data_IF_374803138772
#
_entry.id   IF_374803138772
#
_cell.length_a   1.000
_cell.length_b   1.000
_cell.length_c   1.000
_cell.angle_alpha   90.00
_cell.angle_beta   90.00
_cell.angle_gamma   90.00
#
_symmetry.space_group_name_H-M   'P 1'
#
loop_
_entity.id
_entity.type
_entity.pdbx_description
1 polymer ?
#
# COMPACT_ATOMS: atom_id res chain seq x y z
N UNK A 1 -3.45 14.24 15.35
CA UNK A 1 -3.61 14.07 13.93
C UNK A 1 -2.05 14.91 13.36
N UNK A 2 -1.66 14.29 12.19
CA UNK A 2 -1.02 14.96 11.68
C UNK A 2 -1.57 16.02 9.88
N UNK A 3 -1.32 17.11 9.60
CA UNK A 3 -1.72 17.56 8.68
C UNK A 3 -0.71 17.19 7.57
N UNK A 4 -1.80 16.92 6.60
CA UNK A 4 -0.95 15.88 4.94
C UNK A 4 -1.09 17.20 3.98
N UNK A 5 -1.81 18.42 3.98
CA UNK A 5 -1.88 19.25 3.23
C UNK A 5 -0.53 19.52 2.15
N UNK A 6 0.47 20.01 2.82
CA UNK A 6 1.62 20.11 2.76
C UNK A 6 2.99 18.94 2.34
N UNK A 7 2.26 17.87 2.36
CA UNK A 7 3.31 16.45 2.49
C UNK A 7 3.26 15.70 1.28
N UNK A 8 4.48 15.80 0.76
CA UNK A 8 4.86 15.12 -0.89
C UNK A 8 4.15 13.39 -0.39
N UNK A 9 3.51 12.98 -1.35
CA UNK A 9 3.14 11.81 -1.56
C UNK A 9 3.48 10.91 -3.08
N UNK A 10 4.33 9.80 -2.55
CA UNK A 10 4.46 9.50 -4.00
C UNK A 10 3.45 7.73 -4.55
N UNK A 11 2.84 7.40 -5.17
CA UNK A 11 1.87 6.40 -5.14
C UNK A 11 2.32 5.49 -6.26
N UNK A 12 2.10 4.50 -6.80
CA UNK A 12 2.16 3.49 -7.69
C UNK A 12 1.05 2.86 -7.83
N UNK A 13 0.48 3.03 -9.42
CA UNK A 13 -1.15 3.01 -9.66
C UNK A 13 -0.94 4.30 -10.77
N UNK A 14 -2.33 3.89 -11.36
CA UNK A 14 -3.19 4.91 -12.55
C UNK A 14 -4.10 5.58 -11.92
N UNK A 15 -3.52 6.84 -11.73
CA UNK A 15 -4.27 7.94 -11.23
C UNK A 15 -6.09 8.39 -11.89
N UNK A 16 -5.99 7.47 -13.34
CA UNK A 16 -7.09 7.26 -13.80
C UNK A 16 -8.28 6.22 -13.75
N UNK A 17 -8.00 5.39 -12.56
CA UNK A 17 -8.66 4.26 -12.39
C UNK A 17 -8.40 3.54 -11.15
N UNK A 18 -9.25 3.37 -10.66
CA UNK A 18 -9.80 2.29 -9.12
C UNK A 18 -9.31 2.99 -7.96
N UNK A 19 -8.29 2.59 -7.51
CA UNK A 19 -8.30 3.17 -6.09
C UNK A 19 -7.13 4.03 -5.79
N UNK A 20 -6.35 4.52 -7.16
CA UNK A 20 -5.31 5.18 -7.36
C UNK A 20 -6.31 6.82 -7.83
N UNK A 21 -7.38 6.40 -8.56
CA UNK A 21 -8.05 7.31 -8.87
C UNK A 21 -8.68 8.34 -7.32
N UNK A 22 -9.04 7.57 -6.60
CA UNK A 22 -9.61 7.98 -5.70
C UNK A 22 -8.65 8.46 -4.44
N UNK A 23 -7.36 8.02 -4.25
CA UNK A 23 -5.95 8.48 -3.43
C UNK A 23 -5.84 10.22 -4.33
N UNK A 24 -5.90 10.44 -5.61
CA UNK A 24 -5.65 11.29 -6.13
C UNK A 24 -6.68 12.35 -6.60
N UNK A 25 -7.95 11.74 -5.90
CA UNK A 25 -9.04 13.15 -5.84
C UNK A 25 -9.01 13.90 -4.05
N UNK A 26 -8.73 12.57 -3.28
CA UNK A 26 -7.94 12.92 -1.66
C UNK A 26 -6.81 14.02 -1.33
N UNK A 27 -5.87 13.44 -2.24
CA UNK A 27 -4.72 14.09 -2.35
C UNK A 27 -3.91 14.44 -3.80
N UNK A 28 -4.49 15.45 -4.21
CA UNK A 28 -4.20 16.20 -5.41
C UNK A 28 -2.19 16.53 -5.60
N UNK A 29 -1.95 16.81 -4.88
CA UNK A 29 -0.32 16.86 -4.76
C UNK A 29 0.24 15.10 -4.69
N UNK A 30 -0.04 14.05 -5.19
CA UNK A 30 -0.09 12.67 -5.43
C UNK A 30 0.79 12.59 -6.69
N UNK A 31 2.46 12.10 -6.90
CA UNK A 31 2.84 11.70 -7.59
C UNK A 31 2.82 10.50 -7.98
N UNK A 32 2.45 10.07 -9.34
CA UNK A 32 2.41 8.46 -9.50
C UNK A 32 3.35 8.16 -10.54
N UNK A 33 3.54 6.67 -9.95
CA UNK A 33 4.29 5.48 -11.06
C UNK A 33 3.44 4.75 -11.08
N UNK A 34 3.48 4.70 -12.64
CA UNK A 34 2.76 3.45 -13.31
C UNK A 34 3.32 2.80 -14.57
N UNK A 35 3.06 1.50 -15.35
CA UNK A 35 3.77 1.27 -16.34
C UNK A 35 2.47 1.77 -17.63
N UNK A 36 1.54 2.26 -17.32
CA UNK A 36 0.62 2.58 -18.00
C UNK A 36 0.85 4.61 -18.15
N UNK A 37 1.29 4.89 -17.73
CA UNK A 37 1.38 6.42 -16.81
C UNK A 37 3.07 7.14 -17.62
N UNK A 38 3.88 6.13 -17.24
CA UNK A 38 5.27 6.91 -16.89
C UNK A 38 6.27 5.64 -17.60
N UNK A 39 5.65 4.70 -18.22
CA UNK A 39 6.59 3.61 -19.22
C UNK A 39 7.66 2.79 -18.13
N UNK A 40 7.41 2.68 -16.61
CA UNK A 40 8.14 2.28 -15.55
C UNK A 40 7.34 0.40 -15.45
N UNK A 41 8.37 -0.20 -15.71
CA UNK A 41 7.99 -1.53 -15.73
C UNK A 41 8.37 -1.96 -14.30
N UNK A 42 7.24 -2.14 -12.99
CA UNK A 42 7.28 -2.11 -12.16
C UNK A 42 8.48 -3.28 -11.15
N UNK A 43 8.00 -4.16 -12.42
CA UNK A 43 8.92 -5.65 -12.30
C UNK A 43 10.25 -5.96 -12.46
N UNK A 44 10.94 -4.65 -13.16
CA UNK A 44 12.11 -4.77 -13.25
C UNK A 44 13.30 -4.27 -11.73
N UNK A 45 13.97 -4.61 -11.96
CA UNK A 45 14.86 -4.06 -10.64
C UNK A 45 15.69 -3.10 -10.24
N UNK A 46 15.85 -2.43 -11.74
CA UNK A 46 16.46 -1.36 -11.72
C UNK A 46 15.36 -0.23 -11.23
N UNK A 47 14.04 -0.34 -11.91
CA UNK A 47 12.88 0.49 -11.80
C UNK A 47 12.79 0.50 -10.44
N UNK A 48 12.76 -0.83 -9.95
CA UNK A 48 12.39 -0.25 -8.29
C UNK A 48 13.61 0.03 -7.45
N UNK A 49 14.71 0.25 -8.03
CA UNK A 49 15.74 0.85 -7.53
C UNK A 49 16.02 2.36 -7.64
N UNK A 50 15.27 2.43 -9.24
CA UNK A 50 15.08 4.27 -9.13
C UNK A 50 13.75 4.59 -8.44
N UNK A 51 12.49 3.64 -8.40
CA UNK A 51 11.69 4.18 -7.39
C UNK A 51 11.95 4.50 -6.18
N UNK A 52 12.99 3.49 -5.37
CA UNK A 52 13.46 3.73 -3.72
C UNK A 52 14.64 4.84 -4.03
N UNK A 53 15.07 5.45 -4.86
CA UNK A 53 15.76 6.52 -4.75
C UNK A 53 14.79 7.83 -5.05
N UNK A 54 13.72 7.73 -5.65
CA UNK A 54 13.17 8.72 -6.15
C UNK A 54 11.75 8.87 -4.60
N UNK A 55 11.63 7.80 -3.96
CA UNK A 55 11.26 8.27 -2.86
C UNK A 55 11.57 9.11 -2.01
N UNK A 56 13.07 9.03 -1.54
CA UNK A 56 13.42 9.87 -0.46
C UNK A 56 12.89 11.52 -0.54
N UNK A 57 12.47 12.04 -1.75
CA UNK A 57 11.87 13.04 -1.84
C UNK A 57 10.75 12.95 -1.25
N UNK A 58 9.80 12.61 -0.97
CA UNK A 58 8.73 12.44 -0.28
C UNK A 58 8.40 11.92 1.47
N UNK A 59 7.52 12.10 1.65
CA UNK A 59 6.80 12.11 2.89
C UNK A 59 6.47 10.62 3.29
N UNK A 60 5.64 10.20 1.78
CA UNK A 60 4.78 9.14 2.39
C UNK A 60 5.10 8.47 0.61
N UNK A 61 5.11 7.40 0.82
CA UNK A 61 5.21 6.07 -0.61
C UNK A 61 3.85 4.96 -0.21
N UNK A 62 2.84 5.37 -1.17
CA UNK A 62 2.01 4.51 -1.21
C UNK A 62 1.92 3.22 -2.29
N UNK A 63 2.32 2.10 -1.74
CA UNK A 63 3.00 0.77 -2.30
C UNK A 63 1.12 -0.01 -2.64
N UNK A 64 0.40 1.23 -3.97
CA UNK A 64 -0.97 0.21 -3.96
C UNK A 64 -0.85 -0.28 -5.03
N UNK A 65 0.00 -0.80 -6.41
CA UNK A 65 -0.13 -1.48 -7.48
C UNK A 65 0.14 -3.15 -6.95
N UNK A 66 -1.16 -3.74 -7.45
CA UNK A 66 -1.28 -5.18 -7.68
C UNK A 66 0.17 -5.70 -8.72
N UNK A 67 1.27 -5.93 -8.01
CA UNK A 67 2.34 -6.41 -8.93
C UNK A 67 2.16 -8.17 -9.04
N UNK A 68 1.81 -9.08 -10.12
CA UNK A 68 2.62 -10.22 -10.04
C UNK A 68 3.73 -11.00 -9.25
N UNK A 69 4.09 -12.00 -8.82
CA UNK A 69 5.61 -12.84 -8.66
C UNK A 69 5.82 -11.82 -7.95
N UNK A 70 5.56 -11.86 -6.66
CA UNK A 70 5.91 -11.11 -5.12
C UNK A 70 6.19 -9.66 -5.49
N UNK A 71 6.23 -9.39 -6.67
CA UNK A 71 7.22 -7.98 -6.93
C UNK A 71 6.29 -6.65 -6.62
N UNK A 72 5.20 -6.87 -5.54
CA UNK A 72 5.11 -5.60 -4.60
C UNK A 72 5.69 -5.96 -3.76
N UNK A 73 5.75 -6.87 -2.83
CA UNK A 73 6.49 -7.38 -1.86
C UNK A 73 8.46 -6.81 -1.71
N UNK A 74 8.83 -7.13 -2.96
CA UNK A 74 10.12 -6.89 -3.67
C UNK A 74 10.14 -5.74 -3.96
N UNK A 75 8.87 -4.70 -4.13
CA UNK A 75 9.60 -3.03 -3.96
C UNK A 75 9.48 -2.70 -2.93
N UNK A 76 8.64 -3.06 -1.71
CA UNK A 76 8.70 -2.70 -0.59
C UNK A 76 10.03 -2.85 0.03
N UNK A 77 10.40 -4.16 0.05
CA UNK A 77 11.89 -4.45 0.15
C UNK A 77 13.15 -3.28 -0.10
N UNK A 78 12.84 -2.92 -1.71
CA UNK A 78 13.76 -2.03 -2.24
C UNK A 78 13.72 -0.61 -1.34
N UNK A 79 12.32 -0.12 -1.65
CA UNK A 79 12.14 1.24 -1.36
C UNK A 79 12.45 1.25 0.15
N UNK A 80 12.09 0.39 1.69
CA UNK A 80 12.74 -0.01 2.80
C UNK A 80 14.26 0.32 2.69
N UNK A 81 14.90 -0.50 2.07
CA UNK A 81 16.12 -0.69 2.58
C UNK A 81 16.74 0.63 2.13
N UNK A 82 16.48 1.54 1.00
CA UNK A 82 16.40 2.15 0.27
C UNK A 82 16.61 3.90 1.28
N UNK A 83 15.44 3.65 1.96
CA UNK A 83 15.33 4.87 3.03
C UNK A 83 15.98 4.47 4.52
N UNK A 84 15.92 3.09 4.67
CA UNK A 84 17.15 2.94 5.72
C UNK A 84 18.22 3.40 5.44
N UNK A 85 19.02 3.34 4.43
CA UNK A 85 20.06 3.58 4.38
C UNK A 85 20.39 4.81 4.22
N UNK A 86 19.62 5.68 3.43
CA UNK A 86 19.64 7.25 3.44
C UNK A 86 19.22 7.93 4.96
N UNK A 87 18.76 7.18 5.73
CA UNK A 87 18.54 7.28 7.46
C UNK A 87 16.96 8.40 6.84
N UNK A 88 16.14 8.31 5.65
CA UNK A 88 15.33 9.09 5.70
C UNK A 88 13.87 8.66 6.46
N UNK A 89 13.01 9.69 7.10
CA UNK A 89 12.21 9.95 7.78
C UNK A 89 10.81 9.32 6.56
N UNK A 90 10.84 7.89 5.97
CA UNK A 90 9.73 8.16 4.82
C UNK A 90 8.51 7.11 5.72
N UNK A 91 7.47 7.37 5.45
CA UNK A 91 6.19 6.54 6.11
C UNK A 91 5.33 6.05 4.94
N UNK A 92 5.85 4.23 4.59
CA UNK A 92 5.17 3.44 3.28
C UNK A 92 4.04 2.67 4.41
N UNK A 93 3.33 2.92 2.97
CA UNK A 93 1.98 2.57 3.12
C UNK A 93 1.50 1.58 2.22
N UNK A 94 1.83 -0.34 2.26
CA UNK A 94 1.84 -1.10 1.53
C UNK A 94 0.36 -1.35 1.88
N UNK A 95 -0.55 -1.31 0.45
CA UNK A 95 -2.00 -2.06 0.03
C UNK A 95 -2.00 -3.38 -0.25
N UNK A 96 -2.63 -3.91 1.12
CA UNK A 96 -3.14 -5.33 0.93
C UNK A 96 -4.09 -5.84 0.19
N UNK A 97 -5.04 -7.19 0.80
CA UNK A 97 -6.20 -7.95 0.50
C UNK A 97 -6.37 -8.70 1.54
N UNK A 98 -7.97 -8.36 2.07
CA UNK A 98 -8.16 -9.29 3.49
C UNK A 98 -8.38 -11.03 2.61
N UNK A 99 -7.70 -11.13 1.86
CA UNK A 99 -7.35 -12.76 1.35
C UNK A 99 -6.27 -12.98 1.72
N UNK A 100 -5.45 -12.43 2.60
CA UNK A 100 -4.28 -13.10 2.96
C UNK A 100 -4.77 -13.98 4.01
N UNK A 101 -5.99 -13.26 4.98
CA UNK A 101 -6.22 -13.75 6.27
C UNK A 101 -6.73 -15.00 6.09
N UNK A 102 -7.24 -15.92 4.61
CA UNK A 102 -8.21 -17.10 4.38
C UNK A 102 -7.16 -18.09 5.31
N UNK A 103 -7.88 -18.80 5.80
CA UNK A 103 -7.17 -20.17 6.59
C UNK A 103 -7.27 -20.92 6.12
N UNK A 104 -8.28 -21.04 4.92
CA UNK A 104 -8.40 -22.58 4.02
C UNK A 104 -7.08 -22.41 3.33
N UNK A 105 -6.63 -23.59 3.12
CA UNK A 105 -5.21 -23.86 1.87
C UNK A 105 -5.96 -23.92 0.66
N UNK A 106 -5.02 -23.00 0.07
CA UNK A 106 -5.50 -22.44 -1.55
C UNK A 106 -3.86 -22.49 -2.57
N UNK A 107 -3.98 -22.48 -3.40
CA UNK A 107 -3.17 -22.94 -4.83
C UNK A 107 -3.33 -21.34 -5.29
N UNK A 108 -4.06 -20.41 -5.45
CA UNK A 108 -4.06 -19.08 -5.80
C UNK A 108 -3.14 -18.60 -5.20
N UNK A 109 -2.45 -18.33 -6.27
CA UNK A 109 -0.75 -17.16 -6.12
C UNK A 109 -1.20 -16.03 -5.39
N UNK A 110 -2.10 -15.06 -5.68
CA UNK A 110 -2.29 -14.06 -5.31
C UNK A 110 -2.22 -13.75 -3.98
N UNK A 111 -2.89 -15.02 -3.19
CA UNK A 111 -3.30 -15.00 -1.80
C UNK A 111 -2.20 -15.06 -0.82
N UNK A 112 -0.93 -16.24 -1.97
CA UNK A 112 0.62 -16.43 -1.37
C UNK A 112 1.22 -14.88 -1.53
N UNK A 113 0.73 -14.49 -2.62
CA UNK A 113 1.27 -12.82 -2.86
C UNK A 113 1.27 -11.68 -1.35
N UNK A 114 0.07 -11.73 -1.26
CA UNK A 114 -0.75 -10.68 -0.11
C UNK A 114 -0.07 -11.44 1.38
N UNK A 115 0.03 -12.52 1.70
CA UNK A 115 0.52 -13.23 2.30
C UNK A 115 1.55 -12.68 2.99
N UNK A 116 3.02 -12.85 1.90
CA UNK A 116 4.29 -12.41 1.77
C UNK A 116 4.42 -10.92 2.14
N UNK A 117 3.28 -9.74 1.08
CA UNK A 117 3.41 -8.27 1.73
C UNK A 117 3.34 -8.07 2.53
N UNK A 118 2.17 -8.88 3.93
CA UNK A 118 1.69 -8.61 4.66
C UNK A 118 3.16 -9.22 5.61
N UNK A 119 3.28 -10.09 5.99
CA UNK A 119 5.19 -10.81 6.79
C UNK A 119 5.89 -9.73 6.47
N UNK A 120 6.43 -9.18 4.97
CA UNK A 120 7.37 -8.48 4.70
C UNK A 120 6.92 -6.68 5.31
N UNK A 121 5.87 -6.58 5.55
CA UNK A 121 5.30 -5.02 5.87
C UNK A 121 5.37 -5.44 7.61
N UNK A 122 4.99 -6.13 7.78
CA UNK A 122 4.76 -6.26 9.38
C UNK A 122 6.26 -6.62 10.45
N UNK A 123 7.00 -7.69 9.16
CA UNK A 123 8.61 -7.11 9.76
C UNK A 123 9.30 -6.22 9.70
N UNK A 124 9.23 -5.22 8.82
CA UNK A 124 9.77 -4.02 8.38
C UNK A 124 9.12 -3.03 10.05
N UNK A 125 7.98 -2.84 9.69
CA UNK A 125 7.29 -1.97 10.61
C UNK A 125 7.84 -2.45 12.49
N UNK A 126 8.18 -3.71 12.63
CA UNK A 126 8.21 -4.10 13.75
C UNK A 126 10.06 -3.71 14.11
N UNK A 127 10.84 -3.93 12.68
CA UNK A 127 12.45 -3.10 12.70
C UNK A 127 12.59 -1.94 13.08
N UNK A 128 11.86 -0.97 12.44
CA UNK A 128 11.46 0.21 13.01
C UNK A 128 11.48 0.39 13.95
N UNK A 129 10.21 0.25 14.72
CA UNK A 129 9.87 0.50 15.88
C UNK A 129 11.31 0.49 17.09
N UNK A 130 12.03 -0.67 16.56
CA UNK A 130 13.00 -1.38 17.53
C UNK A 130 14.20 -0.39 16.85
N UNK A 131 14.47 -0.06 16.19
CA UNK A 131 15.85 0.27 15.72
C UNK A 131 15.85 1.24 14.96
N UNK A 132 14.87 1.94 15.27
CA UNK A 132 14.40 3.24 14.20
C UNK A 132 14.51 2.90 12.76
N UNK A 133 13.98 3.90 11.51
CA UNK A 133 14.08 3.72 10.43
C UNK A 133 12.55 4.30 9.61
N UNK A 134 12.27 4.00 8.23
CA UNK A 134 10.71 4.04 7.78
C UNK A 134 9.54 3.58 9.10
N UNK A 135 8.79 4.13 8.30
CA UNK A 135 7.39 3.60 9.34
C UNK A 135 6.83 2.39 7.82
N UNK A 136 5.86 1.71 8.74
CA UNK A 136 5.58 0.68 7.44
C UNK A 136 4.24 0.52 7.71
N UNK A 137 3.18 0.79 7.53
CA UNK A 137 1.97 0.42 7.44
C UNK A 137 1.31 -0.70 6.41
N UNK A 138 0.79 -1.32 6.80
CA UNK A 138 0.07 -2.47 6.21
C UNK A 138 -1.42 -1.97 6.46
N UNK A 139 -1.95 -1.98 5.23
CA UNK A 139 -4.01 -1.41 5.01
C UNK A 139 -4.17 -2.36 3.91
N UNK A 140 -5.27 -2.84 4.57
CA UNK A 140 -5.79 -3.89 3.55
C UNK A 140 -7.51 -3.79 3.82
N UNK A 141 -7.93 -4.27 2.42
CA UNK A 141 -9.73 -4.22 2.57
C UNK A 141 -10.40 -5.54 2.19
N UNK A 142 -11.37 -4.84 2.22
CA UNK A 142 -12.67 -6.11 1.52
C UNK A 142 -12.36 -6.25 0.08
N UNK A 143 -13.75 -6.63 -0.48
CA UNK A 143 -13.29 -6.50 -1.49
C UNK A 143 -14.41 -5.07 -2.22
N UNK A 144 -13.15 -4.44 -3.44
CA UNK A 144 -13.78 -3.30 -3.88
C UNK A 144 -14.66 -3.06 -5.35
N UNK A 145 -14.93 -1.88 -5.66
CA UNK A 145 -15.93 -2.32 -6.94
C UNK A 145 -15.94 -2.91 -8.04
N UNK A 146 -14.03 -2.77 -8.33
CA UNK A 146 -13.48 -2.94 -9.41
C UNK A 146 -13.33 -4.30 -9.96
N UNK A 147 -14.11 -5.34 -8.26
CA UNK A 147 -14.39 -6.68 -8.96
C UNK A 147 -15.42 -7.22 -8.16
N UNK A 148 -16.53 -6.21 -8.48
CA UNK A 148 -18.04 -6.28 -8.16
C UNK A 148 -18.53 -7.73 -9.01
N UNK A 149 -18.08 -8.23 -10.53
CA UNK A 149 -18.78 -8.92 -11.26
C UNK A 149 -17.89 -10.07 -10.87
N UNK A 150 -16.44 -10.56 -9.95
CA UNK A 150 -16.20 -11.40 -9.74
C UNK A 150 -16.80 -12.05 -8.54
N UNK A 151 -17.44 -10.75 -7.22
CA UNK A 151 -18.01 -11.64 -6.40
C UNK A 151 -19.58 -11.12 -6.12
N UNK A 152 -20.68 -11.65 -7.26
CA UNK A 152 -21.51 -11.07 -7.14
C UNK A 152 -22.69 -11.50 -5.26
N UNK A 153 -23.57 -10.40 -5.11
CA UNK A 153 -24.26 -10.66 -3.48
C UNK A 153 -23.31 -10.00 -2.66
N UNK A 154 -22.02 -10.11 -2.77
CA UNK A 154 -21.40 -9.06 -1.47
C UNK A 154 -21.70 -7.67 -1.55
N UNK A 155 -21.46 -7.31 -0.23
CA UNK A 155 -21.39 -5.99 0.16
C UNK A 155 -19.60 -5.62 -0.09
N UNK A 156 -19.61 -4.50 -0.75
CA UNK A 156 -18.44 -3.97 -0.75
C UNK A 156 -18.08 -2.82 -0.44
N UNK A 157 -16.62 -2.37 -0.30
CA UNK A 157 -15.85 -1.30 0.62
C UNK A 157 -15.97 -0.35 -0.96
N UNK A 158 -16.29 0.87 -0.67
CA UNK A 158 -16.51 2.09 -1.54
C UNK A 158 -14.62 2.49 -2.04
N UNK A 159 -14.16 3.15 -2.88
CA UNK A 159 -12.67 3.53 -3.14
C UNK A 159 -12.50 4.39 -1.78
N UNK A 160 -13.59 5.44 -1.79
CA UNK A 160 -13.62 6.47 -0.80
C UNK A 160 -13.49 5.69 0.77
N UNK A 161 -14.03 4.79 0.86
CA UNK A 161 -14.14 4.54 2.61
C UNK A 161 -12.92 3.55 2.35
N UNK A 162 -11.91 3.15 1.10
CA UNK A 162 -10.42 2.72 1.41
C UNK A 162 -9.55 3.88 1.78
N UNK A 163 -9.72 4.63 1.12
CA UNK A 163 -8.88 6.06 1.00
C UNK A 163 -8.99 6.60 2.26
N UNK A 164 -9.90 6.71 3.20
CA UNK A 164 -10.24 6.70 4.56
C UNK A 164 -9.27 6.24 5.57
N UNK A 165 -9.02 5.12 4.79
CA UNK A 165 -8.17 3.93 5.95
C UNK A 165 -7.01 4.29 5.68
N UNK A 166 -6.64 4.52 4.75
CA UNK A 166 -5.21 4.95 4.11
C UNK A 166 -4.59 6.36 5.15
N UNK A 167 -6.08 7.02 4.53
CA UNK A 167 -5.58 8.59 5.11
C UNK A 167 -5.51 8.46 6.63
N UNK A 168 -5.96 7.54 7.32
CA UNK A 168 -5.93 7.15 9.01
C UNK A 168 -4.41 6.68 9.10
N UNK A 169 -4.01 6.04 8.81
CA UNK A 169 -2.46 5.41 8.95
C UNK A 169 -1.70 6.53 8.44
N UNK A 170 -1.84 7.37 7.74
CA UNK A 170 -1.00 8.76 7.20
C UNK A 170 -1.14 9.28 8.37
N UNK A 171 -2.64 9.44 9.03
CA UNK A 171 -2.20 10.99 9.62
C UNK A 171 -1.86 10.76 11.17
N UNK A 172 -1.35 9.17 11.99
CA UNK A 172 -1.17 9.36 12.77
C UNK A 172 0.32 10.20 13.82
N UNK A 173 0.30 10.49 14.55
CA UNK A 173 1.67 11.18 15.18
C UNK A 173 2.68 10.43 15.11
N UNK A 174 3.86 11.24 14.62
CA UNK A 174 5.56 10.48 14.31
C UNK A 174 5.55 9.49 15.54
N UNK A 175 5.37 9.70 16.69
CA UNK A 175 5.67 8.65 17.54
C UNK A 175 4.90 7.12 17.56
N UNK A 176 4.06 7.36 17.14
CA UNK A 176 2.84 6.31 16.87
C UNK A 176 3.53 5.75 15.45
N UNK A 177 3.14 4.27 15.43
CA UNK A 177 2.97 3.35 14.21
C UNK A 177 2.07 2.16 13.79
N UNK A 178 1.52 2.35 13.13
CA UNK A 178 -0.14 1.59 12.89
C UNK A 178 0.59 0.24 11.90
N UNK A 179 0.99 -0.56 12.58
CA UNK A 179 1.72 -1.91 11.62
C UNK A 179 0.87 -2.43 10.73
N UNK A 180 -0.71 -2.61 11.48
CA UNK A 180 -1.56 -3.20 10.67
C UNK A 180 -2.85 -2.72 11.08
N UNK A 181 -4.06 -2.37 9.70
CA UNK A 181 -5.21 -1.95 9.41
C UNK A 181 -5.94 -2.97 8.49
N UNK A 182 -7.35 -3.60 9.44
CA UNK A 182 -7.72 -4.78 8.13
C UNK A 182 -9.21 -4.45 8.18
N UNK A 183 -10.05 -3.86 7.35
CA UNK A 183 -11.24 -3.67 7.09
C UNK A 183 -11.81 -4.89 5.95
N UNK A 184 -13.27 -5.06 6.61
CA UNK A 184 -14.18 -5.78 5.84
C UNK A 184 -15.36 -5.24 6.06
N UNK A 185 -16.32 -4.95 4.89
CA UNK A 185 -17.70 -4.98 4.84
C UNK A 185 -18.39 -5.63 5.51
N UNK A 186 -19.46 -5.74 6.88
CA UNK A 186 -20.35 -6.37 7.31
C UNK A 186 -21.01 -7.23 6.22
N UNK A 187 -20.95 -8.57 5.92
CA UNK A 187 -21.86 -9.70 5.09
C UNK A 187 -22.79 -9.92 5.82
N UNK A 188 -24.03 -9.08 5.98
CA UNK A 188 -25.20 -9.35 6.45
C UNK A 188 -26.03 -10.03 5.56
N UNK A 189 -26.40 -11.74 5.44
CA UNK A 189 -27.43 -12.02 5.04
C UNK A 189 -28.85 -11.84 5.48
N UNK A 190 -29.54 -11.34 4.86
CA UNK A 190 -31.43 -11.14 5.73
C UNK A 190 -31.49 -12.74 5.54
#
# INVERSE_FOLDING_TARGET
MIDLTNKKILCTGNPEIGLASEIFKRFPQTDFISQSISDHDLTLNHVKKTIGNKALEYDFFINSSALWQYHQALLLDVVYKTAQSARKSLHIVSIGSTTDRATKGSDWTYQQEKKALRSASNAMGLKSIWQGGPKVSYVTFGTLPNNADKHPGRKLMTFEEAVDCIEYAMMLPEHLSLNELSIDPIQVTD
#
